data_IF_494579799081
#
_entry.id   IF_494579799081
#
_cell.length_a   1.000
_cell.length_b   1.000
_cell.length_c   1.000
_cell.angle_alpha   90.00
_cell.angle_beta   90.00
_cell.angle_gamma   90.00
#
_symmetry.space_group_name_H-M   'P 1'
#
loop_
_entity.id
_entity.type
_entity.pdbx_description
1 polymer ?
#
# COMPACT_ATOMS: atom_id res chain seq x y z
N UNK A 1 53.04 12.61 -52.62
CA UNK A 1 52.41 11.97 -50.95
C UNK A 1 51.34 13.00 -50.79
N UNK A 2 49.81 12.50 -50.46
CA UNK A 2 49.08 13.20 -49.38
C UNK A 2 47.84 12.68 -49.53
N UNK A 3 48.12 12.37 -48.66
CA UNK A 3 46.54 11.34 -47.95
C UNK A 3 45.49 12.37 -46.67
N UNK A 4 44.09 12.38 -47.16
CA UNK A 4 43.28 13.63 -46.56
C UNK A 4 42.64 12.42 -45.61
N UNK A 5 42.27 13.17 -44.35
CA UNK A 5 41.67 13.20 -43.17
C UNK A 5 40.76 13.76 -43.08
N UNK A 6 39.17 13.45 -42.86
CA UNK A 6 38.37 14.06 -41.84
C UNK A 6 36.40 13.55 -42.51
N UNK A 7 36.35 12.93 -42.17
CA UNK A 7 34.63 12.52 -42.70
C UNK A 7 34.14 11.57 -41.40
N UNK A 8 34.34 11.73 -40.25
CA UNK A 8 32.99 10.97 -38.96
C UNK A 8 32.59 11.48 -37.72
N UNK A 9 32.60 12.61 -38.11
CA UNK A 9 32.92 13.04 -36.00
C UNK A 9 31.37 14.20 -36.06
N UNK A 10 30.87 14.04 -37.10
CA UNK A 10 29.51 14.70 -37.37
C UNK A 10 28.05 14.02 -37.03
N UNK A 11 27.94 12.39 -37.10
CA UNK A 11 26.73 11.81 -37.32
C UNK A 11 26.45 11.66 -35.62
N UNK A 12 27.52 10.82 -34.71
CA UNK A 12 27.34 10.72 -33.50
C UNK A 12 26.89 11.83 -32.83
N UNK A 13 27.49 13.45 -32.62
CA UNK A 13 26.85 14.21 -32.16
C UNK A 13 25.60 14.72 -32.52
N UNK A 14 24.97 14.33 -33.83
CA UNK A 14 23.52 14.84 -34.02
C UNK A 14 22.79 13.34 -33.20
N UNK A 15 22.85 12.39 -33.33
CA UNK A 15 22.48 11.24 -32.51
C UNK A 15 21.86 11.67 -30.78
N UNK A 16 23.47 11.75 -30.40
CA UNK A 16 23.20 12.55 -28.81
C UNK A 16 22.71 13.68 -28.50
N UNK A 17 22.60 14.45 -29.25
CA UNK A 17 21.55 16.02 -29.55
C UNK A 17 19.34 15.19 -29.41
N UNK A 18 19.59 14.04 -30.52
CA UNK A 18 18.26 13.65 -30.52
C UNK A 18 17.93 13.03 -29.42
N UNK A 19 18.85 12.59 -28.55
CA UNK A 19 18.09 11.35 -27.20
C UNK A 19 17.81 12.54 -26.07
N UNK A 20 18.91 13.85 -26.15
CA UNK A 20 18.67 14.62 -25.26
C UNK A 20 17.34 15.34 -25.38
N UNK A 21 16.78 15.60 -26.26
CA UNK A 21 15.41 16.29 -26.78
C UNK A 21 14.47 15.54 -26.17
N UNK A 22 14.53 13.93 -26.66
CA UNK A 22 13.48 12.83 -26.01
C UNK A 22 13.77 12.82 -25.15
N UNK A 23 14.52 12.78 -24.16
CA UNK A 23 14.41 12.74 -22.80
C UNK A 23 14.09 13.94 -22.15
N UNK A 24 14.50 15.23 -22.68
CA UNK A 24 13.15 16.29 -22.00
C UNK A 24 12.17 16.64 -22.46
N UNK A 25 11.37 15.52 -23.33
CA UNK A 25 10.00 15.39 -23.74
C UNK A 25 9.24 14.41 -22.88
N UNK A 26 9.82 13.75 -22.94
CA UNK A 26 9.67 12.31 -21.62
C UNK A 26 9.46 12.97 -19.97
N UNK A 27 10.93 13.49 -19.93
CA UNK A 27 11.07 14.70 -18.43
C UNK A 27 9.29 15.44 -18.12
N UNK A 28 9.35 16.14 -19.45
CA UNK A 28 7.81 17.35 -19.44
C UNK A 28 6.70 16.37 -19.44
N UNK A 29 6.75 15.24 -19.98
CA UNK A 29 5.45 14.34 -20.17
C UNK A 29 4.82 14.12 -18.86
N UNK A 30 6.18 13.29 -17.44
CA UNK A 30 6.09 12.92 -16.54
C UNK A 30 5.60 13.88 -15.66
N UNK A 31 5.83 15.32 -15.96
CA UNK A 31 5.19 16.65 -14.64
C UNK A 31 4.50 16.93 -15.00
N UNK A 32 4.22 16.79 -16.55
CA UNK A 32 2.78 17.60 -16.75
C UNK A 32 0.80 16.57 -16.07
N UNK A 33 1.52 15.60 -16.45
CA UNK A 33 1.23 14.40 -15.62
C UNK A 33 0.81 14.41 -13.99
N UNK A 34 1.60 14.86 -13.92
CA UNK A 34 1.43 15.18 -11.91
C UNK A 34 1.24 16.52 -11.82
N UNK A 35 0.89 17.38 -12.35
CA UNK A 35 -0.12 18.39 -12.20
C UNK A 35 -1.06 18.59 -12.85
N UNK A 36 -2.17 17.52 -13.09
CA UNK A 36 -3.69 17.24 -13.54
C UNK A 36 -4.25 16.63 -12.07
N UNK A 37 -3.74 16.00 -11.42
CA UNK A 37 -4.02 15.58 -9.98
C UNK A 37 -4.34 16.94 -9.31
N UNK A 38 -3.19 18.06 -9.02
CA UNK A 38 -3.38 19.17 -8.76
C UNK A 38 -4.11 20.03 -9.21
N UNK A 39 -4.78 20.05 -9.86
CA UNK A 39 -5.71 21.09 -10.58
C UNK A 39 -7.00 20.98 -10.17
N UNK A 40 -7.59 19.41 -9.86
CA UNK A 40 -8.33 18.89 -9.49
C UNK A 40 -8.84 19.22 -7.79
N UNK A 41 -7.90 19.35 -7.17
CA UNK A 41 -7.63 19.83 -5.81
C UNK A 41 -8.02 21.57 -5.22
N UNK A 42 -8.21 22.10 -6.57
CA UNK A 42 -7.86 23.64 -6.13
C UNK A 42 -9.58 23.69 -6.28
N UNK A 43 -10.20 23.11 -7.37
CA UNK A 43 -11.72 23.14 -7.86
C UNK A 43 -12.39 22.62 -7.06
N UNK A 44 -12.21 21.42 -6.10
CA UNK A 44 -13.23 20.77 -5.34
C UNK A 44 -13.05 21.79 -4.02
N UNK A 45 -12.05 22.46 -3.41
CA UNK A 45 -12.18 23.29 -2.63
C UNK A 45 -12.89 24.78 -2.85
N UNK A 46 -13.13 25.08 -3.55
CA UNK A 46 -14.38 26.32 -4.11
C UNK A 46 -15.24 26.11 -4.03
N UNK A 47 -15.99 24.69 -4.25
CA UNK A 47 -17.49 24.09 -4.17
C UNK A 47 -17.89 24.36 -2.76
N UNK A 48 -16.92 24.11 -2.05
CA UNK A 48 -17.31 24.58 -0.36
C UNK A 48 -17.20 25.85 0.30
N UNK A 49 -16.96 26.93 -0.64
CA UNK A 49 -17.12 28.40 0.30
C UNK A 49 -19.20 28.92 0.14
N UNK A 50 -19.31 28.27 -1.11
CA UNK A 50 -21.00 29.05 -1.52
C UNK A 50 -22.26 28.61 -0.83
N UNK A 51 -21.67 27.91 0.42
CA UNK A 51 -23.38 27.62 0.69
C UNK A 51 -22.67 28.16 2.95
N UNK A 52 -22.99 29.41 3.12
CA UNK A 52 -23.26 30.01 4.17
C UNK A 52 -24.59 31.01 4.55
N UNK A 53 -26.08 31.20 4.94
CA UNK A 53 -26.93 31.29 5.32
C UNK A 53 -27.96 30.13 6.07
N UNK A 54 -28.46 30.19 7.44
CA UNK A 54 -28.50 30.69 8.60
C UNK A 54 -28.52 30.31 9.46
N UNK A 55 -28.50 30.02 11.30
CA UNK A 55 -28.74 29.78 12.30
C UNK A 55 -29.59 28.98 13.22
N UNK A 56 -29.28 27.85 13.73
CA UNK A 56 -29.72 27.63 14.61
C UNK A 56 -29.40 26.74 15.55
N UNK A 57 -29.72 27.42 17.00
CA UNK A 57 -29.92 27.20 18.28
C UNK A 57 -28.30 26.04 18.93
N UNK A 58 -28.04 26.68 19.74
CA UNK A 58 -27.64 26.29 20.94
C UNK A 58 -28.35 25.30 21.83
N UNK A 59 -28.51 24.04 21.44
CA UNK A 59 -28.66 23.06 22.44
C UNK A 59 -27.16 22.48 23.05
N UNK A 60 -27.20 22.79 24.25
CA UNK A 60 -26.16 22.24 25.44
C UNK A 60 -25.89 20.62 24.91
N UNK A 61 -24.96 20.54 24.34
CA UNK A 61 -23.54 19.14 24.29
C UNK A 61 -23.50 18.58 25.76
N UNK A 62 -23.93 17.35 26.42
CA UNK A 62 -23.66 16.49 27.01
C UNK A 62 -22.28 15.99 26.90
N UNK A 63 -21.52 15.98 27.98
CA UNK A 63 -20.16 15.35 27.59
C UNK A 63 -20.42 14.15 26.98
N UNK A 64 -19.50 13.55 26.10
CA UNK A 64 -19.56 12.07 25.96
C UNK A 64 -19.20 11.04 27.04
N UNK A 65 -19.34 9.53 27.14
CA UNK A 65 -19.00 9.04 28.26
C UNK A 65 -17.86 8.91 28.28
N UNK A 66 -17.76 8.69 29.80
CA UNK A 66 -15.71 8.38 29.25
C UNK A 66 -15.35 6.23 29.45
N UNK A 67 -14.68 6.78 28.10
CA UNK A 67 -14.51 5.05 27.71
C UNK A 67 -13.53 4.62 28.75
N UNK A 68 -14.02 2.76 28.95
CA UNK A 68 -13.64 2.38 29.94
C UNK A 68 -12.26 1.90 29.32
N UNK A 69 -11.17 2.03 30.25
CA UNK A 69 -9.73 1.35 29.87
C UNK A 69 -9.99 0.09 29.54
N UNK A 70 -10.62 -0.72 28.69
CA UNK A 70 -10.54 -2.24 28.95
C UNK A 70 -9.25 -2.94 28.46
N UNK A 71 -7.97 -2.92 29.45
CA UNK A 71 -7.15 -3.94 29.19
C UNK A 71 -7.68 -5.42 28.88
N UNK A 72 -7.79 -5.94 27.81
CA UNK A 72 -8.16 -6.85 27.25
C UNK A 72 -7.24 -8.06 27.76
N UNK A 73 -7.58 -8.85 28.96
CA UNK A 73 -6.58 -10.11 29.20
C UNK A 73 -7.53 -11.01 28.81
N UNK A 74 -6.81 -11.46 27.26
CA UNK A 74 -7.45 -12.54 26.50
C UNK A 74 -7.34 -14.00 27.68
N UNK A 75 -8.40 -14.09 28.64
CA UNK A 75 -7.57 -15.47 28.89
C UNK A 75 -9.11 -16.88 28.68
N UNK A 76 -8.12 -17.48 28.32
CA UNK A 76 -9.32 -19.21 28.61
C UNK A 76 -9.57 -19.75 27.05
N UNK A 77 -8.69 -20.43 26.24
CA UNK A 77 -9.18 -21.70 25.98
C UNK A 77 -9.78 -22.44 25.19
N UNK A 78 -9.44 -23.68 23.96
CA UNK A 78 -10.19 -24.24 23.32
C UNK A 78 -10.12 -24.39 21.95
N UNK A 79 -9.16 -24.94 21.23
CA UNK A 79 -9.32 -26.68 21.30
C UNK A 79 -7.63 -27.41 20.91
N UNK A 80 -6.89 -28.37 22.07
CA UNK A 80 -6.26 -29.14 21.39
C UNK A 80 -6.70 -30.04 20.45
N UNK A 81 -6.53 -29.78 19.11
CA UNK A 81 -6.30 -31.02 18.35
C UNK A 81 -5.71 -31.76 18.16
N UNK A 82 -5.30 -33.07 18.82
CA UNK A 82 -4.44 -34.10 18.37
C UNK A 82 -4.41 -34.64 16.87
N UNK A 83 -3.24 -34.81 16.58
CA UNK A 83 -2.36 -34.79 15.44
C UNK A 83 -3.01 -35.97 14.20
N UNK A 84 -3.86 -35.33 13.32
CA UNK A 84 -3.86 -36.08 12.08
C UNK A 84 -2.36 -36.54 11.24
N UNK A 85 -2.20 -38.07 11.03
CA UNK A 85 -0.93 -38.10 10.58
C UNK A 85 -1.75 -37.79 8.99
N UNK A 86 -1.47 -36.53 8.60
CA UNK A 86 -2.04 -37.00 6.45
C UNK A 86 -0.96 -36.33 6.64
N UNK A 87 -0.43 -36.17 5.22
CA UNK A 87 0.43 -34.95 4.89
C UNK A 87 -0.28 -33.75 4.32
N UNK A 88 1.20 -32.80 5.25
CA UNK A 88 0.60 -31.59 5.18
C UNK A 88 0.02 -30.90 3.92
N UNK A 89 -1.20 -31.24 3.41
CA UNK A 89 -1.57 -30.48 2.58
C UNK A 89 -1.88 -28.98 2.46
N UNK A 90 -0.70 -28.01 2.43
CA UNK A 90 -0.94 -26.49 2.58
C UNK A 90 -1.88 -26.13 1.34
N UNK A 91 -2.62 -26.06 1.39
CA UNK A 91 -3.63 -25.62 0.33
C UNK A 91 -3.33 -24.01 -0.30
N UNK A 92 -3.18 -23.92 -1.35
CA UNK A 92 -2.73 -23.12 -2.14
C UNK A 92 -3.48 -22.08 -2.43
N UNK A 93 -3.08 -20.46 -1.94
CA UNK A 93 -3.75 -19.62 -1.64
C UNK A 93 -4.11 -18.62 -3.36
N UNK A 94 -5.22 -18.62 -2.80
CA UNK A 94 -6.07 -18.35 -3.89
C UNK A 94 -6.42 -16.28 -3.84
N UNK A 95 -6.09 -15.87 -5.42
CA UNK A 95 -6.21 -14.71 -5.34
C UNK A 95 -7.68 -14.16 -6.07
N UNK A 96 -8.29 -13.46 -5.27
CA UNK A 96 -9.58 -12.75 -5.99
C UNK A 96 -9.64 -11.61 -6.39
N UNK A 97 -10.43 -11.25 -7.58
CA UNK A 97 -10.00 -9.91 -8.70
C UNK A 97 -10.87 -9.05 -7.64
N UNK A 98 -11.53 -8.62 -6.84
CA UNK A 98 -11.50 -7.91 -6.00
C UNK A 98 -11.55 -7.41 -4.66
N UNK A 99 -10.10 -8.00 -4.69
CA UNK A 99 -8.78 -8.55 -3.27
C UNK A 99 -8.86 -6.55 -2.65
N UNK A 100 -9.25 -6.18 -1.81
CA UNK A 100 -8.40 -4.92 -0.86
C UNK A 100 -6.85 -5.09 -1.55
N UNK A 101 -6.25 -3.75 -1.50
CA UNK A 101 -4.71 -3.92 -0.80
C UNK A 101 -4.17 -4.39 0.49
N UNK A 102 -5.15 -4.20 1.56
CA UNK A 102 -4.88 -5.13 2.42
C UNK A 102 -4.59 -6.63 2.40
N UNK A 103 -6.19 -7.08 1.77
CA UNK A 103 -5.87 -8.58 1.72
C UNK A 103 -5.32 -8.89 -0.03
N UNK A 104 -4.37 -8.72 -0.58
CA UNK A 104 -3.10 -8.48 -1.46
C UNK A 104 -2.33 -8.95 -0.46
N UNK A 105 -1.96 -7.97 0.54
CA UNK A 105 -0.47 -7.91 1.13
C UNK A 105 -0.55 -9.19 2.02
N UNK A 106 -1.95 -9.68 2.40
CA UNK A 106 -2.11 -10.64 3.51
C UNK A 106 -1.68 -12.34 2.29
N UNK A 107 -2.51 -12.02 0.88
CA UNK A 107 -2.06 -13.43 0.13
C UNK A 107 -0.61 -13.72 -0.21
N UNK A 108 -0.18 -12.45 -0.81
CA UNK A 108 1.45 -12.16 -0.92
C UNK A 108 2.15 -13.02 0.30
N UNK A 109 1.62 -12.23 1.27
CA UNK A 109 2.38 -13.28 2.98
C UNK A 109 2.60 -14.70 2.49
N UNK A 110 0.92 -15.29 2.15
CA UNK A 110 0.46 -16.49 1.78
C UNK A 110 1.31 -17.28 1.33
N UNK A 111 1.63 -16.33 -0.11
CA UNK A 111 1.84 -17.04 -1.66
C UNK A 111 3.73 -17.23 -1.17
N UNK A 112 4.26 -16.42 -0.27
CA UNK A 112 5.54 -16.66 -0.03
C UNK A 112 5.70 -17.73 0.73
N UNK A 113 4.62 -17.90 1.78
CA UNK A 113 4.85 -19.30 2.39
C UNK A 113 5.26 -20.44 1.77
N UNK A 114 3.98 -20.52 1.20
CA UNK A 114 3.63 -21.23 -0.33
C UNK A 114 4.89 -21.51 -0.78
N UNK A 115 5.55 -20.70 -1.78
CA UNK A 115 6.55 -21.07 -2.53
C UNK A 115 7.73 -21.61 -1.77
N UNK A 116 7.83 -20.75 -0.64
CA UNK A 116 9.04 -21.58 0.11
C UNK A 116 8.96 -23.31 0.48
N UNK A 117 7.40 -23.65 0.98
CA UNK A 117 6.96 -24.77 1.41
C UNK A 117 6.72 -25.82 0.17
N UNK A 118 7.01 -25.27 -1.54
CA UNK A 118 6.88 -26.21 -2.32
C UNK A 118 8.78 -25.64 -2.94
N UNK A 119 9.27 -25.14 -2.47
CA UNK A 119 10.52 -25.23 -3.01
C UNK A 119 10.31 -24.65 -4.57
N UNK A 120 9.99 -23.30 -4.77
CA UNK A 120 9.40 -22.38 -6.01
C UNK A 120 10.92 -21.97 -6.17
N UNK A 121 11.98 -21.28 -5.17
CA UNK A 121 12.72 -20.72 -5.62
C UNK A 121 13.70 -21.36 -6.38
N UNK A 122 14.03 -23.04 -6.51
CA UNK A 122 15.19 -23.70 -7.43
C UNK A 122 14.17 -24.40 -8.67
N UNK A 123 12.70 -23.80 -9.16
CA UNK A 123 12.59 -23.86 -10.55
C UNK A 123 13.04 -23.09 -11.01
N UNK A 124 13.01 -23.47 -12.55
CA UNK A 124 13.04 -22.28 -13.59
C UNK A 124 11.66 -21.22 -13.50
N UNK A 125 12.31 -20.44 -14.11
CA UNK A 125 10.94 -19.20 -14.53
C UNK A 125 9.41 -19.56 -15.05
N UNK A 126 9.52 -20.37 -15.92
CA UNK A 126 8.37 -21.31 -16.76
C UNK A 126 7.49 -22.25 -15.55
N UNK A 127 7.90 -22.59 -15.13
CA UNK A 127 7.57 -23.02 -13.57
C UNK A 127 6.71 -22.32 -12.48
N UNK A 128 7.81 -21.19 -12.35
CA UNK A 128 7.06 -20.74 -11.77
C UNK A 128 5.99 -19.85 -11.62
N UNK A 129 6.05 -19.58 -12.94
CA UNK A 129 4.98 -18.76 -13.48
C UNK A 129 3.21 -19.90 -13.19
N UNK A 130 3.52 -21.03 -13.73
CA UNK A 130 2.92 -21.71 -13.81
C UNK A 130 1.93 -21.81 -12.22
N UNK A 131 3.44 -21.94 -11.61
CA UNK A 131 2.73 -21.92 -9.64
C UNK A 131 2.13 -20.95 -9.54
N UNK A 132 2.27 -19.81 -9.71
CA UNK A 132 1.70 -18.75 -10.06
C UNK A 132 0.20 -18.56 -10.34
N UNK A 133 0.10 -18.84 -11.75
CA UNK A 133 -1.42 -18.95 -12.11
C UNK A 133 -2.48 -20.04 -11.91
N UNK A 134 -1.93 -21.00 -10.45
CA UNK A 134 -2.71 -21.73 -10.35
C UNK A 134 -3.11 -21.15 -8.89
N UNK A 135 -2.81 -20.15 -8.69
CA UNK A 135 -2.81 -19.38 -6.98
C UNK A 135 -3.68 -18.59 -7.55
N UNK A 136 -4.29 -17.93 -8.49
CA UNK A 136 -5.17 -17.36 -9.15
C UNK A 136 -6.50 -17.28 -9.97
N UNK A 137 -7.14 -16.27 -9.63
CA UNK A 137 -8.73 -16.49 -10.24
C UNK A 137 -8.44 -16.20 -11.18
N UNK A 138 -9.60 -16.51 -12.34
CA UNK A 138 -9.05 -16.55 -14.27
C UNK A 138 -9.62 -14.80 -14.22
N UNK A 139 -10.15 -13.98 -13.68
CA UNK A 139 -10.38 -12.87 -13.74
C UNK A 139 -8.95 -12.15 -13.57
N UNK A 140 -8.24 -12.76 -12.60
CA UNK A 140 -7.10 -12.20 -11.88
C UNK A 140 -5.86 -12.61 -13.29
N UNK A 141 -6.15 -14.10 -13.80
CA UNK A 141 -5.24 -14.29 -14.77
C UNK A 141 -5.45 -12.99 -16.06
N UNK A 142 -6.78 -13.09 -17.01
CA UNK A 142 -7.02 -11.85 -17.39
C UNK A 142 -6.27 -10.54 -16.98
N UNK A 143 -6.30 -9.89 -15.66
CA UNK A 143 -5.58 -8.72 -15.65
C UNK A 143 -3.55 -8.84 -16.24
N UNK A 144 -3.65 -10.13 -15.38
CA UNK A 144 -2.05 -10.42 -15.68
C UNK A 144 -1.79 -10.39 -17.61
N UNK A 145 -2.42 -10.99 -18.34
CA UNK A 145 -2.64 -11.42 -19.70
C UNK A 145 -2.96 -9.59 -20.44
N UNK A 146 -4.28 -9.10 -19.98
CA UNK A 146 -4.66 -8.12 -20.81
C UNK A 146 -3.86 -6.94 -20.28
N UNK A 147 -3.64 -6.64 -19.07
CA UNK A 147 -3.34 -5.01 -18.43
C UNK A 147 -2.05 -5.71 -18.02
N UNK A 148 -0.97 -6.35 -17.77
CA UNK A 148 0.40 -6.60 -17.00
C UNK A 148 1.10 -6.93 -18.58
N UNK A 149 0.46 -7.18 -19.54
CA UNK A 149 1.47 -8.04 -20.47
C UNK A 149 1.97 -9.39 -19.96
N UNK A 150 1.85 -10.31 -19.20
CA UNK A 150 2.35 -10.99 -18.76
C UNK A 150 1.77 -12.09 -19.72
N UNK A 151 2.84 -12.43 -20.57
CA UNK A 151 2.52 -13.59 -21.86
C UNK A 151 2.70 -15.18 -20.92
N UNK A 152 2.08 -16.01 -21.71
CA UNK A 152 2.60 -17.17 -21.51
C UNK A 152 4.18 -18.00 -21.26
N UNK A 153 4.62 -16.93 -22.32
CA UNK A 153 6.10 -17.12 -22.44
C UNK A 153 7.06 -16.76 -21.38
N UNK A 154 6.92 -15.43 -20.80
CA UNK A 154 6.87 -14.07 -19.89
C UNK A 154 8.09 -15.15 -19.07
N UNK A 155 9.56 -14.43 -19.70
CA UNK A 155 10.53 -14.74 -18.88
C UNK A 155 10.84 -14.13 -17.38
N UNK A 156 10.31 -13.04 -17.28
CA UNK A 156 10.42 -11.97 -15.69
C UNK A 156 10.60 -12.56 -14.80
N UNK A 157 11.11 -12.31 -13.60
CA UNK A 157 11.12 -12.91 -12.47
C UNK A 157 9.98 -12.93 -12.03
N UNK A 158 9.59 -14.06 -11.21
CA UNK A 158 8.01 -13.84 -10.56
C UNK A 158 8.06 -12.34 -9.42
N UNK A 159 9.10 -12.36 -8.95
CA UNK A 159 9.35 -11.06 -8.28
C UNK A 159 8.59 -9.23 -8.75
N UNK A 160 8.83 -9.74 -10.52
CA UNK A 160 8.45 -8.14 -11.13
C UNK A 160 6.73 -8.38 -11.48
N UNK A 161 6.34 -9.91 -11.25
CA UNK A 161 5.30 -9.85 -12.01
C UNK A 161 4.36 -9.97 -11.08
N UNK A 162 4.63 -10.13 -9.66
CA UNK A 162 4.20 -9.74 -8.23
C UNK A 162 3.83 -7.95 -7.44
N UNK A 163 5.36 -7.78 -8.30
CA UNK A 163 5.36 -6.20 -7.91
C UNK A 163 4.36 -5.36 -9.07
N UNK A 164 4.20 -6.20 -10.30
CA UNK A 164 3.18 -5.37 -11.21
C UNK A 164 1.51 -5.54 -10.65
N UNK A 165 1.42 -6.50 -10.13
CA UNK A 165 0.41 -7.22 -9.42
C UNK A 165 -0.10 -5.57 -8.38
N UNK A 166 0.88 -6.11 -7.32
CA UNK A 166 0.80 -5.71 -6.55
C UNK A 166 0.51 -3.93 -6.73
N UNK A 167 1.15 -3.35 -7.81
CA UNK A 167 1.22 -1.60 -8.31
C UNK A 167 -0.52 -1.88 -8.66
N UNK A 168 -0.91 -2.68 -9.09
CA UNK A 168 -2.28 -3.00 -10.27
C UNK A 168 -3.71 -3.02 -8.70
N UNK A 169 -3.13 -3.38 -7.80
CA UNK A 169 -4.18 -3.72 -7.05
C UNK A 169 -3.98 -2.71 -6.10
N UNK A 170 -3.13 -1.91 -6.08
CA UNK A 170 -2.88 -0.44 -4.84
C UNK A 170 -3.55 1.01 -6.26
N UNK A 171 -3.27 0.52 -7.75
CA UNK A 171 -3.86 1.83 -8.22
C UNK A 171 -5.60 1.94 -8.08
N UNK A 172 -6.53 0.23 -7.93
CA UNK A 172 -7.72 0.14 -7.70
C UNK A 172 -8.65 1.16 -6.33
N UNK A 173 -7.58 1.44 -5.51
CA UNK A 173 -7.95 2.94 -4.69
C UNK A 173 -7.62 3.72 -4.47
N UNK A 174 -7.65 5.11 -5.02
CA UNK A 174 -7.35 5.97 -4.63
C UNK A 174 -6.10 6.54 -3.46
N UNK A 175 -5.17 6.57 -3.73
CA UNK A 175 -3.96 6.58 -2.46
C UNK A 175 -4.08 7.83 -1.60
N UNK A 176 -5.03 9.58 -1.77
CA UNK A 176 -5.73 9.94 -1.43
C UNK A 176 -6.78 9.59 -0.39
N UNK A 177 -7.72 8.68 -0.84
CA UNK A 177 -8.49 8.11 0.21
C UNK A 177 -7.51 6.92 1.11
N UNK A 178 -6.79 6.40 0.80
CA UNK A 178 -6.24 5.64 1.75
C UNK A 178 -5.82 6.50 2.50
N UNK A 179 -4.92 7.50 2.40
CA UNK A 179 -4.61 8.66 3.20
C UNK A 179 -5.85 8.93 4.21
N UNK A 180 -6.66 9.36 3.92
CA UNK A 180 -7.96 10.24 4.64
C UNK A 180 -8.23 8.84 5.59
N UNK A 181 -8.41 7.47 5.04
CA UNK A 181 -8.76 6.56 5.92
C UNK A 181 -8.01 5.64 7.22
N UNK A 182 -6.46 6.31 6.96
CA UNK A 182 -5.48 6.12 7.65
C UNK A 182 -5.78 7.43 8.98
N UNK A 183 -5.78 8.59 8.06
CA UNK A 183 -5.79 9.80 9.17
C UNK A 183 -7.07 10.06 10.13
N UNK A 184 -8.79 9.73 9.30
CA UNK A 184 -9.37 9.51 10.31
C UNK A 184 -9.63 8.92 11.05
N UNK A 185 -8.76 7.86 11.31
CA UNK A 185 -9.20 6.73 12.11
C UNK A 185 -8.71 7.39 13.74
N UNK A 186 -10.21 7.18 14.19
CA UNK A 186 -10.25 7.13 15.75
C UNK A 186 -10.77 6.06 16.41
N UNK A 187 -10.47 5.61 17.53
CA UNK A 187 -10.31 4.61 18.57
C UNK A 187 -11.84 4.56 18.82
N UNK A 188 -12.84 3.47 18.69
CA UNK A 188 -14.24 3.42 19.14
C UNK A 188 -14.55 3.17 20.40
N UNK A 189 -15.64 3.77 20.76
CA UNK A 189 -15.62 3.61 22.48
C UNK A 189 -15.44 2.37 22.98
N UNK A 190 -15.93 1.11 22.40
CA UNK A 190 -15.80 -0.33 22.89
C UNK A 190 -14.34 -1.13 22.41
N UNK A 191 -13.85 -0.44 21.72
CA UNK A 191 -12.36 -1.12 20.75
C UNK A 191 -10.99 -0.61 21.56
N UNK A 192 -10.48 -2.10 22.07
CA UNK A 192 -9.43 -2.15 23.53
C UNK A 192 -8.45 -1.35 21.94
N UNK A 193 -7.30 -0.81 23.00
CA UNK A 193 -6.02 0.12 22.43
C UNK A 193 -5.47 -1.00 21.41
N UNK A 194 -5.63 -2.37 21.79
CA UNK A 194 -4.39 -2.99 20.66
C UNK A 194 -4.87 -3.22 19.50
N UNK A 195 -6.33 -3.53 19.35
CA UNK A 195 -7.31 -3.59 18.01
C UNK A 195 -6.94 -1.96 17.34
N UNK A 196 -7.74 -1.16 18.25
CA UNK A 196 -6.89 -0.16 17.06
C UNK A 196 -5.49 -0.05 16.62
N UNK A 197 -4.77 -0.23 17.49
CA UNK A 197 -3.46 -0.18 16.73
C UNK A 197 -3.07 -1.38 15.69
N UNK A 198 -3.57 -2.50 15.93
CA UNK A 198 -3.61 -3.31 14.59
C UNK A 198 -4.33 -2.89 13.39
N UNK A 199 -5.85 -2.44 13.57
CA UNK A 199 -6.04 -1.58 12.44
C UNK A 199 -5.52 -0.19 12.21
N UNK A 200 -4.82 0.29 12.70
CA UNK A 200 -4.13 1.61 12.35
C UNK A 200 -3.33 1.14 11.45
N UNK A 201 -2.01 -0.01 12.18
CA UNK A 201 -1.07 -0.34 11.30
C UNK A 201 -1.38 -1.26 9.71
N UNK A 202 -2.85 -1.92 10.38
CA UNK A 202 -2.83 -2.44 8.84
C UNK A 202 -3.44 -1.71 7.72
N UNK A 203 -3.93 -0.15 7.93
CA UNK A 203 -4.01 1.07 7.30
C UNK A 203 -3.01 1.73 6.66
N UNK A 204 -1.66 1.88 7.44
CA UNK A 204 -0.71 2.24 7.26
C UNK A 204 -0.25 1.47 6.16
N UNK A 205 0.06 0.05 6.43
CA UNK A 205 0.67 -0.81 5.24
C UNK A 205 -0.21 -0.44 3.32
N UNK A 206 -1.58 0.26 3.80
CA UNK A 206 -1.71 0.28 2.20
C UNK A 206 -1.26 2.42 1.58
N UNK A 207 -0.93 2.59 2.86
CA UNK A 207 -0.34 3.87 2.48
C UNK A 207 0.94 4.53 2.46
N UNK A 208 1.52 4.99 1.11
CA UNK A 208 2.94 5.44 1.35
C UNK A 208 2.53 6.73 2.00
N UNK A 209 2.86 6.65 3.37
CA UNK A 209 2.89 7.52 4.19
C UNK A 209 4.28 8.58 4.33
N UNK A 210 5.54 8.09 4.06
CA UNK A 210 6.54 8.91 3.44
C UNK A 210 7.26 8.30 2.58
N UNK A 211 7.93 9.08 1.72
CA UNK A 211 8.77 9.03 0.30
C UNK A 211 10.21 8.13 0.96
N UNK A 212 10.15 6.93 0.26
CA UNK A 212 11.03 6.24 0.36
C UNK A 212 11.03 5.68 1.09
N UNK A 213 12.29 4.07 1.97
CA UNK A 213 12.66 3.12 3.26
C UNK A 213 12.66 4.50 4.30
N UNK A 214 12.36 5.02 4.46
CA UNK A 214 12.70 6.45 5.78
C UNK A 214 11.63 5.87 6.89
N UNK A 215 12.07 4.89 8.15
CA UNK A 215 11.64 4.79 9.06
C UNK A 215 11.43 5.12 10.17
N UNK A 216 12.05 6.26 10.20
CA UNK A 216 12.11 7.12 10.99
C UNK A 216 11.03 7.94 11.16
N UNK A 217 10.59 8.49 9.72
CA UNK A 217 9.31 9.58 9.45
C UNK A 217 8.18 8.29 9.23
N UNK A 218 8.01 7.19 9.25
CA UNK A 218 6.92 6.06 9.26
C UNK A 218 6.58 6.22 11.32
N UNK A 219 7.48 5.89 11.42
CA UNK A 219 7.57 5.75 12.61
C UNK A 219 6.84 6.70 13.50
N UNK A 220 7.34 7.91 13.17
CA UNK A 220 6.93 9.50 13.60
C UNK A 220 5.66 9.92 13.35
N UNK A 221 4.91 9.22 11.94
CA UNK A 221 3.91 9.89 11.53
C UNK A 221 2.61 8.66 11.99
N UNK A 222 3.23 7.47 12.35
CA UNK A 222 2.20 6.34 12.91
C UNK A 222 1.79 6.60 14.48
N UNK A 223 2.67 7.19 14.96
CA UNK A 223 2.77 7.57 16.52
C UNK A 223 1.53 9.09 16.64
N UNK A 224 2.04 10.06 15.44
CA UNK A 224 1.12 11.09 15.36
C UNK A 224 -0.63 10.36 15.41
N UNK A 225 -0.30 9.43 13.84
CA UNK A 225 -1.58 8.86 14.08
C UNK A 225 -2.54 8.24 15.47
N UNK A 226 -1.67 7.81 16.17
CA UNK A 226 -2.40 7.34 17.22
C UNK A 226 -2.44 7.98 18.38
N UNK A 227 -1.59 9.07 18.76
CA UNK A 227 -1.71 10.23 19.91
C UNK A 227 -3.04 10.97 19.24
N UNK A 228 -3.27 10.91 18.10
CA UNK A 228 -4.81 11.83 17.96
C UNK A 228 -5.86 11.14 17.33
N UNK A 229 -5.76 9.50 17.46
CA UNK A 229 -6.77 8.49 17.32
C UNK A 229 -7.14 8.15 17.94
N UNK A 230 -6.76 7.86 19.93
CA UNK A 230 -6.82 7.20 21.13
C UNK A 230 -8.51 8.02 21.50
N UNK A 231 -9.38 7.53 21.65
CA UNK A 231 -10.40 8.39 23.03
C UNK A 231 -10.01 8.31 24.04
N UNK A 232 -9.45 7.74 25.08
CA UNK A 232 -8.92 7.95 26.41
C UNK A 232 -7.90 8.98 26.30
N UNK A 233 -7.87 10.33 27.18
CA UNK A 233 -7.59 11.19 27.39
C UNK A 233 -6.37 10.62 28.41
N UNK A 234 -6.54 9.82 29.79
CA UNK A 234 -5.81 9.73 30.31
C UNK A 234 -4.93 8.68 30.03
N UNK A 235 -4.98 7.47 29.31
CA UNK A 235 -3.90 7.02 29.10
C UNK A 235 -3.21 7.45 27.96
N UNK A 236 -3.58 8.80 27.17
CA UNK A 236 -2.81 9.36 26.26
C UNK A 236 -1.81 10.22 27.39
N UNK A 237 -2.08 10.21 27.87
CA UNK A 237 -1.31 11.67 29.07
C UNK A 237 -0.13 10.48 29.88
N UNK A 238 -0.50 9.25 30.38
CA UNK A 238 0.37 8.59 30.57
C UNK A 238 0.89 7.92 29.61
N UNK A 239 0.67 7.56 28.31
CA UNK A 239 1.84 7.09 27.19
C UNK A 239 2.70 8.43 27.01
N UNK A 240 2.39 9.25 26.85
CA UNK A 240 2.97 10.67 26.50
C UNK A 240 4.50 11.11 27.90
N UNK A 241 3.53 10.56 28.85
CA UNK A 241 4.25 10.87 29.76
C UNK A 241 5.72 9.63 29.89
N UNK A 242 5.18 8.72 29.70
CA UNK A 242 6.26 7.22 29.73
C UNK A 242 7.18 7.43 28.76
N UNK A 243 6.63 7.94 27.07
CA UNK A 243 7.47 8.03 26.12
C UNK A 243 8.71 9.43 26.00
N UNK A 244 9.74 8.80 26.64
CA UNK A 244 10.61 10.21 27.05
C UNK A 244 10.96 10.73 26.01
N UNK A 245 10.60 11.71 25.88
CA UNK A 245 11.28 13.08 24.71
C UNK A 245 10.79 12.81 23.43
N UNK A 246 10.11 13.00 22.35
CA UNK A 246 10.29 13.59 21.27
C UNK A 246 10.99 14.77 20.50
N UNK A 247 12.58 13.78 20.99
CA UNK A 247 13.54 15.08 20.37
C UNK A 247 14.51 13.88 19.12
#
# INVERSE_FOLDING_TARGET
MMINFSANHGGHRRQEAAERRQERDVRKKNVGENHNGERNFSSCWQLSHSSRTSPLNLLQRHPPPPCPLHMCNRSHLGCYTLPIKGQSYIPHPLLQSDVTFLGYKTWNRQWKDYATFTDLGNLDHPKQHIQLCICLTHEVLHILQYRLCVSPDDTRPIGQVLNALEQHVKAQTNEALRRRDLLSRKQQVEECFNDFFVRVKNLAEAVDICKGANTQCEETQLKQVLLIGVCNQDFLRELISTTKTLD
#
